data_IF_964030834767
#
_entry.id   IF_964030834767
#
_cell.length_a   1.000
_cell.length_b   1.000
_cell.length_c   1.000
_cell.angle_alpha   90.00
_cell.angle_beta   90.00
_cell.angle_gamma   90.00
#
_symmetry.space_group_name_H-M   'P 1'
#
loop_
_entity.id
_entity.type
_entity.pdbx_description
1 polymer ?
#
# COMPACT_ATOMS: atom_id res chain seq x y z
N UNK A 1 -18.99 -1.00 44.75
CA UNK A 1 -18.28 0.85 45.01
C UNK A 1 -18.12 1.24 43.74
N UNK A 2 -19.04 2.28 42.83
CA UNK A 2 -18.62 3.26 41.66
C UNK A 2 -18.07 4.64 42.03
N UNK A 3 -16.49 4.31 41.92
CA UNK A 3 -15.46 5.44 41.90
C UNK A 3 -15.85 6.31 41.19
N UNK A 4 -16.77 7.24 41.37
CA UNK A 4 -17.42 8.38 40.40
C UNK A 4 -15.74 9.20 40.56
N UNK A 5 -15.58 9.22 38.64
CA UNK A 5 -14.74 10.10 37.90
C UNK A 5 -14.88 11.64 38.44
N UNK A 6 -15.24 12.47 39.31
CA UNK A 6 -15.51 13.41 39.65
C UNK A 6 -14.48 14.51 39.36
N UNK A 7 -12.92 13.69 38.95
CA UNK A 7 -11.77 14.62 38.71
C UNK A 7 -11.80 14.85 37.50
N UNK A 8 -12.35 14.40 36.61
CA UNK A 8 -12.07 14.19 34.89
C UNK A 8 -12.83 15.72 34.42
N UNK A 9 -14.25 15.54 35.40
CA UNK A 9 -15.22 16.78 34.21
C UNK A 9 -15.42 18.22 34.97
N UNK A 10 -13.91 18.30 36.07
CA UNK A 10 -13.49 19.54 36.70
C UNK A 10 -12.51 20.47 35.79
N UNK A 11 -11.58 19.47 34.73
CA UNK A 11 -10.31 20.45 34.54
C UNK A 11 -11.18 20.77 32.98
N UNK A 12 -11.12 22.36 32.92
CA UNK A 12 -12.08 22.62 31.76
C UNK A 12 -11.00 22.76 30.75
N UNK A 13 -11.58 22.68 29.46
CA UNK A 13 -10.73 23.25 28.44
C UNK A 13 -9.46 23.98 28.58
N UNK A 14 -9.60 25.38 29.24
CA UNK A 14 -8.65 26.48 29.27
C UNK A 14 -7.63 25.65 30.09
N UNK A 15 -7.74 25.08 31.47
CA UNK A 15 -6.93 24.27 32.46
C UNK A 15 -6.06 23.16 30.98
N UNK A 16 -6.72 22.40 30.41
CA UNK A 16 -6.10 21.83 29.53
C UNK A 16 -5.05 22.23 28.30
N UNK A 17 -5.60 23.68 27.69
CA UNK A 17 -4.79 24.41 27.10
C UNK A 17 -3.68 24.93 27.90
N UNK A 18 -3.84 25.77 29.21
CA UNK A 18 -2.65 26.07 30.02
C UNK A 18 -1.70 24.87 30.32
N UNK A 19 -2.05 23.79 30.35
CA UNK A 19 -1.37 22.57 30.21
C UNK A 19 0.14 22.40 29.50
N UNK A 20 -0.82 22.20 27.72
CA UNK A 20 -0.01 22.39 26.81
C UNK A 20 0.94 23.15 26.46
N UNK A 21 0.39 24.59 27.14
CA UNK A 21 1.45 25.72 26.61
C UNK A 21 2.72 26.06 27.90
N UNK A 22 2.52 25.00 28.95
CA UNK A 22 3.57 25.15 29.81
C UNK A 22 4.47 24.03 29.58
N UNK A 23 4.62 22.85 28.89
CA UNK A 23 4.93 22.12 28.68
C UNK A 23 5.71 22.17 27.46
N UNK A 24 6.89 22.21 27.33
CA UNK A 24 8.40 22.34 26.69
C UNK A 24 8.73 21.48 25.39
N UNK A 25 7.89 19.99 25.36
CA UNK A 25 7.83 19.49 24.78
C UNK A 25 6.28 19.37 24.18
N UNK A 26 5.42 19.60 24.24
CA UNK A 26 4.33 19.92 23.52
C UNK A 26 4.19 20.06 21.96
N UNK A 27 3.85 18.87 21.39
CA UNK A 27 3.78 19.14 19.81
C UNK A 27 2.88 20.25 20.01
N UNK A 28 3.73 21.54 18.51
CA UNK A 28 2.53 22.40 18.01
C UNK A 28 0.68 21.58 17.13
N UNK A 29 0.12 22.13 17.83
CA UNK A 29 -1.20 22.00 17.66
C UNK A 29 -1.64 22.28 16.09
N UNK A 30 -1.95 20.98 15.11
CA UNK A 30 -2.19 21.29 13.97
C UNK A 30 -3.44 21.53 13.72
N UNK A 31 -4.03 22.96 13.43
CA UNK A 31 -5.11 23.27 12.90
C UNK A 31 -5.49 23.21 11.26
N UNK A 32 -4.73 22.96 10.73
CA UNK A 32 -4.87 23.08 9.32
C UNK A 32 -4.20 21.71 8.68
N UNK A 33 -5.10 21.06 7.52
CA UNK A 33 -4.10 19.83 6.99
C UNK A 33 -3.03 20.50 6.23
N UNK A 34 -2.64 21.69 6.12
CA UNK A 34 -1.43 22.15 5.00
C UNK A 34 -0.16 22.06 6.47
N UNK A 35 -0.48 21.96 7.58
CA UNK A 35 0.44 21.56 9.07
C UNK A 35 1.24 20.23 8.91
N UNK A 36 0.36 19.52 7.97
CA UNK A 36 0.85 17.99 7.49
C UNK A 36 1.47 17.78 6.13
N UNK A 37 1.72 19.19 5.86
CA UNK A 37 2.22 18.87 4.63
C UNK A 37 3.66 18.06 3.78
N UNK A 38 4.21 17.92 5.30
CA UNK A 38 5.70 17.29 5.88
C UNK A 38 4.97 15.62 5.50
N UNK A 39 4.60 15.63 6.12
CA UNK A 39 3.90 14.03 6.07
C UNK A 39 3.47 13.46 4.65
N UNK A 40 2.69 14.24 4.66
CA UNK A 40 1.82 14.08 3.09
C UNK A 40 2.53 13.19 1.63
N UNK A 41 3.21 15.09 1.64
CA UNK A 41 4.99 14.91 0.93
C UNK A 41 5.72 13.30 1.19
N UNK A 42 5.94 13.13 2.24
CA UNK A 42 6.62 12.50 2.55
C UNK A 42 5.79 10.66 1.91
N UNK A 43 4.69 10.67 2.03
CA UNK A 43 4.10 9.46 1.76
C UNK A 43 3.46 9.61 0.06
N UNK A 44 3.51 10.35 -0.15
CA UNK A 44 3.74 10.47 -1.64
C UNK A 44 4.92 9.92 -2.47
N UNK A 45 6.10 10.60 -1.63
CA UNK A 45 7.56 10.03 -2.22
C UNK A 45 7.78 8.35 -2.12
N UNK A 46 6.68 7.66 -1.27
CA UNK A 46 6.92 6.50 -0.78
C UNK A 46 5.82 5.57 -1.49
N UNK A 47 4.84 6.36 -1.68
CA UNK A 47 3.19 5.44 -2.24
C UNK A 47 3.37 5.93 -3.73
N UNK A 48 4.22 4.88 -3.90
CA UNK A 48 3.37 4.25 -5.39
C UNK A 48 4.95 3.90 -6.42
N UNK A 49 4.58 2.14 -6.66
CA UNK A 49 5.54 2.54 -8.24
C UNK A 49 5.12 3.30 -8.94
N UNK A 50 5.99 4.03 -9.57
CA UNK A 50 6.29 4.81 -11.12
C UNK A 50 5.42 4.64 -11.94
N UNK A 51 5.03 5.71 -12.62
CA UNK A 51 3.55 5.28 -13.63
C UNK A 51 4.11 4.15 -14.49
N UNK A 52 3.03 3.48 -14.55
CA UNK A 52 3.10 1.66 -15.27
C UNK A 52 3.42 2.24 -16.70
N UNK A 53 4.69 2.55 -17.42
CA UNK A 53 5.23 2.49 -18.54
C UNK A 53 5.23 0.46 -19.04
N UNK A 54 4.42 0.84 -20.27
CA UNK A 54 4.31 0.01 -21.10
C UNK A 54 3.87 -1.97 -20.59
N UNK A 55 3.28 -2.31 -21.83
CA UNK A 55 1.86 -2.85 -22.00
C UNK A 55 1.49 -3.58 -20.79
N UNK A 56 0.34 -3.49 -20.05
CA UNK A 56 -0.02 -4.76 -18.85
C UNK A 56 -0.50 -5.85 -19.98
N UNK A 57 0.51 -6.87 -19.49
CA UNK A 57 -0.09 -8.96 -19.80
C UNK A 57 -1.82 -8.86 -19.69
N UNK A 58 -1.99 -8.74 -20.97
CA UNK A 58 -4.19 -9.06 -20.93
C UNK A 58 -4.32 -10.12 -20.17
N UNK A 59 -5.43 -10.59 -18.80
CA UNK A 59 -5.67 -11.00 -18.49
C UNK A 59 -7.22 -12.07 -19.20
N UNK A 60 -6.79 -13.11 -20.29
CA UNK A 60 -7.73 -13.38 -20.89
C UNK A 60 -8.04 -14.63 -20.01
N UNK A 61 -8.97 -15.71 -20.43
CA UNK A 61 -9.50 -17.10 -20.11
C UNK A 61 -9.01 -18.06 -21.36
N UNK A 62 -8.10 -18.82 -21.16
CA UNK A 62 -7.65 -19.80 -22.18
C UNK A 62 -7.34 -21.13 -21.71
N UNK A 63 -8.24 -22.18 -22.53
CA UNK A 63 -8.30 -23.65 -22.22
C UNK A 63 -6.95 -24.38 -23.11
N UNK A 64 -5.86 -24.60 -22.37
CA UNK A 64 -4.78 -25.06 -22.30
C UNK A 64 -5.15 -27.18 -22.04
N UNK A 65 -4.48 -27.67 -22.64
CA UNK A 65 -4.39 -29.54 -22.74
C UNK A 65 -3.63 -29.78 -21.44
N UNK A 66 -4.76 -31.04 -20.67
CA UNK A 66 -3.80 -30.72 -19.19
C UNK A 66 -1.92 -31.42 -19.11
N UNK A 67 -1.46 -32.00 -19.70
CA UNK A 67 -0.67 -32.22 -20.05
C UNK A 67 0.59 -31.31 -20.25
N UNK A 68 0.09 -29.53 -20.84
CA UNK A 68 0.89 -29.00 -20.72
C UNK A 68 0.84 -28.31 -19.39
N UNK A 69 -0.14 -28.41 -18.96
CA UNK A 69 -1.08 -27.63 -17.29
C UNK A 69 -0.13 -28.45 -16.58
N UNK A 70 0.11 -29.89 -16.45
CA UNK A 70 0.59 -30.73 -15.54
C UNK A 70 1.76 -30.17 -15.51
N UNK A 71 3.03 -30.08 -16.25
CA UNK A 71 4.12 -29.79 -16.60
C UNK A 71 4.74 -28.37 -16.25
N UNK A 72 3.86 -27.70 -16.66
CA UNK A 72 4.24 -26.41 -15.66
C UNK A 72 4.18 -26.15 -14.70
N UNK A 73 2.65 -26.48 -13.95
CA UNK A 73 2.63 -26.48 -12.62
C UNK A 73 3.92 -26.87 -11.90
N UNK A 74 4.22 -28.17 -12.19
CA UNK A 74 5.12 -28.89 -11.36
C UNK A 74 6.71 -28.25 -11.88
N UNK A 75 6.60 -27.36 -12.15
CA UNK A 75 7.80 -25.82 -12.09
C UNK A 75 7.85 -25.34 -11.06
N UNK A 76 6.80 -25.28 -10.28
CA UNK A 76 6.50 -24.54 -8.86
C UNK A 76 6.07 -23.08 -9.11
N UNK A 77 6.42 -22.26 -8.65
CA UNK A 77 6.17 -20.69 -8.44
C UNK A 77 7.18 -19.91 -9.40
N UNK A 78 6.01 -19.01 -10.23
CA UNK A 78 6.12 -18.33 -11.01
C UNK A 78 5.88 -19.44 -12.66
N UNK A 79 5.07 -20.58 -12.55
CA UNK A 79 4.85 -21.64 -13.86
C UNK A 79 3.97 -20.66 -14.94
N UNK A 80 3.45 -19.76 -14.15
CA UNK A 80 2.51 -18.78 -15.38
C UNK A 80 3.30 -17.99 -16.23
N UNK A 81 4.57 -17.69 -15.47
CA UNK A 81 5.35 -16.64 -16.37
C UNK A 81 5.92 -17.86 -16.96
N UNK A 82 6.47 -18.87 -17.12
CA UNK A 82 7.32 -20.03 -17.89
C UNK A 82 6.48 -19.99 -18.82
N UNK A 83 5.01 -20.39 -19.23
CA UNK A 83 4.27 -20.51 -19.76
C UNK A 83 4.42 -19.60 -21.27
N UNK A 84 4.28 -18.27 -20.05
CA UNK A 84 4.20 -16.54 -20.90
C UNK A 84 5.41 -17.05 -22.17
N UNK A 85 6.41 -17.04 -21.69
CA UNK A 85 7.79 -17.16 -22.18
C UNK A 85 8.17 -18.12 -23.19
N UNK A 86 7.10 -19.34 -22.97
CA UNK A 86 7.58 -20.59 -24.04
C UNK A 86 6.08 -19.86 -25.19
N UNK A 87 5.00 -19.79 -25.04
CA UNK A 87 4.26 -19.10 -25.81
C UNK A 87 4.89 -17.74 -27.13
N UNK A 88 5.93 -17.07 -26.17
CA UNK A 88 6.65 -15.73 -26.80
C UNK A 88 8.01 -15.97 -27.49
N UNK A 89 8.01 -17.49 -27.30
CA UNK A 89 9.34 -18.28 -27.82
C UNK A 89 9.06 -18.60 -29.35
N UNK A 90 7.36 -19.23 -29.25
CA UNK A 90 6.73 -19.68 -30.27
C UNK A 90 7.07 -18.87 -31.45
N UNK A 91 6.07 -17.37 -31.20
CA UNK A 91 6.11 -16.67 -32.04
C UNK A 91 6.99 -15.62 -32.50
N UNK A 92 8.18 -15.31 -31.95
CA UNK A 92 9.40 -15.10 -31.83
C UNK A 92 10.21 -15.84 -33.22
N UNK A 93 10.12 -17.18 -33.09
CA UNK A 93 10.69 -17.97 -34.58
C UNK A 93 9.87 -18.38 -35.51
N UNK A 94 8.23 -17.72 -35.48
CA UNK A 94 6.95 -17.69 -36.61
C UNK A 94 7.94 -16.32 -37.93
N UNK A 95 8.74 -15.50 -37.46
CA UNK A 95 8.98 -14.19 -38.39
C UNK A 95 10.63 -14.58 -39.09
N UNK A 96 10.68 -16.47 -39.13
CA UNK A 96 12.13 -16.77 -40.04
C UNK A 96 12.04 -17.50 -41.23
#
# INVERSE_FOLDING_TARGET
MKKTLKRIDAITDKDIAAGIAKDSDAAPVLNDLSDFKPAIQFLKERAGRGPQISPTKERITIRLSPEVLEYYRATGKGWQSRIDQALKETISGVDQ
#
